data_IF_534357410890
#
_entry.id   IF_534357410890
#
_cell.length_a   1.000
_cell.length_b   1.000
_cell.length_c   1.000
_cell.angle_alpha   90.00
_cell.angle_beta   90.00
_cell.angle_gamma   90.00
#
_symmetry.space_group_name_H-M   'P 1'
#
loop_
_entity.id
_entity.type
_entity.pdbx_description
1 polymer ?
#
# COMPACT_ATOMS: atom_id res chain seq x y z
N UNK A 1 7.57 3.76 -3.28
CA UNK A 1 6.44 2.25 -3.51
C UNK A 1 5.24 2.84 -3.73
N UNK A 2 4.35 2.17 -4.32
CA UNK A 2 3.27 3.00 -4.93
C UNK A 2 1.68 2.07 -4.01
N UNK A 3 0.39 2.32 -4.32
CA UNK A 3 -0.47 2.12 -3.58
C UNK A 3 -0.93 0.81 -3.70
N UNK A 4 -0.20 0.40 -4.83
CA UNK A 4 -0.48 -0.70 -5.26
C UNK A 4 0.19 -1.75 -4.86
N UNK A 5 1.58 -1.33 -4.53
CA UNK A 5 2.76 -2.48 -4.04
C UNK A 5 2.33 -2.63 -2.59
N UNK A 6 1.88 -1.50 -1.93
CA UNK A 6 1.24 -1.60 -0.40
C UNK A 6 0.19 -2.86 -0.12
N UNK A 7 -0.92 -2.72 -1.09
CA UNK A 7 -2.01 -3.09 -0.89
C UNK A 7 -1.75 -4.62 -1.60
N UNK A 8 -1.00 -5.02 -2.29
CA UNK A 8 -1.02 -6.41 -2.90
C UNK A 8 -0.01 -7.10 -2.86
N UNK A 9 1.37 -6.45 -2.78
CA UNK A 9 2.76 -7.08 -2.74
C UNK A 9 2.54 -7.29 -1.03
N UNK A 10 2.76 -6.37 -0.58
CA UNK A 10 2.86 -6.69 1.13
C UNK A 10 1.89 -6.62 1.71
N UNK A 11 0.46 -7.01 1.39
CA UNK A 11 -1.06 -6.93 2.01
C UNK A 11 -0.55 -6.01 3.16
N UNK A 12 -0.42 -4.94 3.47
CA UNK A 12 0.22 -3.89 4.00
C UNK A 12 -1.40 -3.11 4.84
N UNK A 13 -2.10 -3.11 3.66
CA UNK A 13 -3.06 -2.20 3.50
C UNK A 13 -4.38 -2.67 2.45
N UNK A 14 -5.60 -1.40 2.99
CA UNK A 14 -6.13 -1.66 1.93
C UNK A 14 -6.83 -0.07 0.39
N UNK A 15 -6.51 -0.77 -0.80
CA UNK A 15 -6.75 0.17 -1.74
C UNK A 15 -7.86 1.06 -2.10
N UNK A 16 -8.05 2.35 -1.01
CA UNK A 16 -9.59 3.32 -0.58
C UNK A 16 -9.53 3.67 -2.21
N UNK A 17 -11.08 3.77 -1.94
CA UNK A 17 -12.20 4.55 -3.06
C UNK A 17 -11.73 5.38 -4.25
N UNK A 18 -11.93 4.93 -5.67
CA UNK A 18 -12.39 6.01 -6.44
C UNK A 18 -13.09 5.84 -6.37
N UNK A 19 -13.54 7.46 -6.02
CA UNK A 19 -14.99 7.99 -5.81
C UNK A 19 -14.82 8.76 -7.24
N UNK A 20 -15.82 8.61 -8.00
CA UNK A 20 -16.23 9.29 -9.65
C UNK A 20 -17.43 9.82 -9.57
N UNK A 21 -17.46 11.24 -8.80
CA UNK A 21 -19.13 11.67 -9.07
C UNK A 21 -18.80 12.62 -10.52
N UNK A 22 -19.72 11.60 -11.83
CA UNK A 22 -19.47 12.23 -12.81
C UNK A 22 -20.23 11.20 -13.83
N UNK A 23 -21.17 12.36 -14.64
CA UNK A 23 -21.34 10.93 -15.31
C UNK A 23 -20.94 9.98 -16.18
N UNK A 24 -19.65 10.32 -16.04
CA UNK A 24 -18.55 8.87 -16.26
C UNK A 24 -18.61 7.62 -15.49
N UNK A 25 -19.84 6.84 -15.94
CA UNK A 25 -19.56 5.35 -15.61
C UNK A 25 -18.48 5.00 -16.13
N UNK A 26 -17.03 4.56 -14.99
CA UNK A 26 -16.01 4.20 -15.64
C UNK A 26 -15.11 3.07 -15.11
N UNK A 27 -15.20 1.92 -15.98
CA UNK A 27 -14.20 0.90 -15.48
C UNK A 27 -12.93 1.05 -14.67
N UNK A 28 -12.53 1.44 -13.77
CA UNK A 28 -11.09 1.26 -13.26
C UNK A 28 -10.72 -0.09 -12.68
N UNK A 29 -9.23 0.22 -12.77
CA UNK A 29 -8.57 -0.84 -12.31
C UNK A 29 -8.18 -0.87 -10.23
N UNK A 30 -8.81 -1.90 -9.57
CA UNK A 30 -8.14 -1.92 -8.71
C UNK A 30 -7.40 -3.82 -8.11
N UNK A 31 -6.70 -3.74 -7.84
CA UNK A 31 -5.77 -5.26 -7.34
C UNK A 31 -5.38 -5.81 -8.86
N UNK A 32 -5.34 -4.53 -10.00
CA UNK A 32 -5.01 -5.14 -10.81
C UNK A 32 -6.57 -6.20 -11.85
N UNK A 33 -7.82 -5.99 -11.22
CA UNK A 33 -8.94 -6.37 -11.74
C UNK A 33 -9.49 -4.97 -12.48
N UNK A 34 -10.33 -5.14 -13.05
CA UNK A 34 -11.30 -4.22 -13.63
C UNK A 34 -12.61 -4.52 -12.82
N UNK A 35 -12.81 -3.00 -12.52
CA UNK A 35 -14.31 -2.50 -11.60
C UNK A 35 -14.93 -1.81 -11.81
N UNK A 36 -16.11 -2.09 -12.07
CA UNK A 36 -17.70 -0.93 -13.23
C UNK A 36 -17.53 -0.01 -11.47
N UNK A 37 -16.97 1.47 -11.81
CA UNK A 37 -17.41 2.49 -10.91
C UNK A 37 -18.91 2.63 -10.93
N UNK A 38 -19.90 2.33 -9.92
CA UNK A 38 -21.11 3.16 -10.09
C UNK A 38 -21.18 4.08 -9.51
N UNK A 39 -20.20 5.09 -9.00
CA UNK A 39 -20.45 6.40 -8.53
C UNK A 39 -21.42 6.78 -7.71
N UNK A 40 -21.82 6.29 -7.15
CA UNK A 40 -23.47 6.61 -5.70
C UNK A 40 -23.05 6.70 -4.75
N UNK A 41 -23.76 7.46 -3.77
CA UNK A 41 -23.45 7.49 -2.50
C UNK A 41 -23.68 6.18 -1.65
N UNK A 42 -23.81 5.36 -2.31
CA UNK A 42 -24.55 4.02 -1.66
C UNK A 42 -24.22 3.05 -2.06
N UNK A 43 -22.96 2.97 -3.02
CA UNK A 43 -22.04 2.48 -3.45
C UNK A 43 -20.40 2.72 -2.87
N UNK A 44 -20.69 3.80 -2.51
CA UNK A 44 -19.70 4.49 -1.48
C UNK A 44 -19.58 4.02 0.01
N UNK A 45 -21.09 4.01 0.65
CA UNK A 45 -21.40 3.51 1.53
C UNK A 45 -21.34 1.71 1.90
N UNK A 46 -21.79 0.89 0.91
CA UNK A 46 -21.40 -0.39 0.92
C UNK A 46 -20.13 -0.86 0.78
N UNK A 47 -18.83 -0.09 0.07
CA UNK A 47 -17.70 -0.05 0.27
C UNK A 47 -17.06 0.09 1.06
N UNK A 48 -16.93 0.98 1.82
CA UNK A 48 -16.81 1.72 2.90
C UNK A 48 -16.93 0.27 4.46
N UNK A 49 -18.83 0.19 4.22
CA UNK A 49 -18.75 -0.93 5.28
C UNK A 49 -18.13 -2.06 5.02
N UNK A 50 -17.60 -2.67 3.63
CA UNK A 50 -16.75 -4.10 3.48
C UNK A 50 -15.58 -3.76 3.99
N UNK A 51 -14.77 -2.60 3.86
CA UNK A 51 -13.40 -2.56 4.29
C UNK A 51 -13.49 -1.99 5.36
N UNK A 52 -14.30 -2.08 6.47
CA UNK A 52 -14.57 -1.92 7.79
C UNK A 52 -14.85 -3.23 8.15
N UNK A 53 -15.45 -3.82 7.43
CA UNK A 53 -16.02 -5.56 8.00
C UNK A 53 -13.79 -6.01 8.21
N UNK A 54 -13.57 -6.21 6.52
CA UNK A 54 -12.38 -6.33 6.76
C UNK A 54 -10.86 -6.46 7.55
N UNK A 55 -11.18 -5.10 7.71
CA UNK A 55 -9.84 -4.52 8.46
C UNK A 55 -10.33 -4.86 9.83
N UNK A 56 -11.39 -4.94 10.55
CA UNK A 56 -11.50 -5.71 11.53
C UNK A 56 -12.03 -7.02 11.84
N UNK A 57 -11.87 -7.67 10.53
CA UNK A 57 -11.82 -9.70 10.49
C UNK A 57 -10.18 -9.52 10.48
N UNK A 58 -10.20 -11.17 10.17
CA UNK A 58 -9.10 -11.65 9.87
C UNK A 58 -7.79 -10.60 8.90
N UNK A 59 -8.36 -10.77 8.17
CA UNK A 59 -7.43 -9.86 6.78
C UNK A 59 -6.47 -9.12 7.90
N UNK A 60 -7.41 -8.25 8.70
CA UNK A 60 -7.13 -6.84 8.45
C UNK A 60 -6.26 -7.16 9.92
N UNK A 61 -6.08 -8.46 10.72
CA UNK A 61 -5.40 -8.91 11.31
C UNK A 61 -3.93 -9.31 11.20
N UNK A 62 -3.89 -9.62 9.78
CA UNK A 62 -2.67 -10.35 8.99
C UNK A 62 -2.19 -8.78 8.47
N UNK A 63 -3.00 -7.67 7.88
CA UNK A 63 -2.05 -6.77 7.33
C UNK A 63 -1.45 -6.08 8.56
N UNK A 64 -1.89 -5.54 9.76
CA UNK A 64 -1.56 -5.16 10.97
C UNK A 64 -0.16 -5.83 11.19
N UNK A 65 0.16 -7.22 11.10
CA UNK A 65 1.10 -7.66 11.12
C UNK A 65 2.17 -7.73 10.42
N UNK A 66 2.29 -7.98 8.74
CA UNK A 66 2.66 -7.69 7.97
C UNK A 66 3.45 -6.06 7.66
N UNK A 67 2.34 -5.01 8.06
CA UNK A 67 3.11 -3.66 8.62
C UNK A 67 4.19 -4.21 9.24
N UNK A 68 3.89 -4.42 10.15
CA UNK A 68 5.02 -4.44 11.63
C UNK A 68 6.25 -4.79 11.07
N UNK A 69 6.21 -6.02 10.51
CA UNK A 69 7.40 -6.77 9.47
C UNK A 69 8.00 -6.16 8.81
N UNK A 70 7.46 -5.44 7.90
CA UNK A 70 7.82 -4.91 6.93
C UNK A 70 8.47 -3.31 7.14
N UNK A 71 7.60 -2.81 8.32
CA UNK A 71 8.51 -1.93 9.31
C UNK A 71 9.65 -2.32 10.06
N UNK A 72 9.87 -3.11 10.12
CA UNK A 72 11.61 -3.86 11.18
C UNK A 72 12.47 -3.77 9.94
N UNK A 73 11.72 -4.94 8.35
CA UNK A 73 12.84 -4.49 7.24
C UNK A 73 13.38 -3.40 7.07
N UNK A 74 12.31 -2.21 7.04
CA UNK A 74 12.78 -1.00 6.44
C UNK A 74 13.94 -0.58 7.52
N UNK A 75 13.47 -0.08 8.99
CA UNK A 75 14.89 0.24 10.11
C UNK A 75 15.91 -0.67 9.70
N UNK A 76 16.15 -1.71 9.99
CA UNK A 76 17.12 -2.80 9.75
C UNK A 76 18.19 -2.54 8.61
N UNK A 77 17.28 -2.31 7.45
CA UNK A 77 18.38 -1.85 5.95
C UNK A 77 18.72 -0.50 6.16
N UNK A 78 18.30 0.43 7.17
CA UNK A 78 18.56 1.86 7.01
C UNK A 78 19.41 2.09 8.60
N UNK A 79 19.93 1.06 9.26
CA UNK A 79 20.49 0.92 10.51
C UNK A 79 22.10 0.26 9.62
N UNK A 80 22.91 1.08 11.44
CA UNK A 80 24.49 0.58 10.72
C UNK A 80 24.81 -0.74 10.18
N UNK A 81 25.26 -0.90 8.78
CA UNK A 81 25.41 -1.89 8.55
C UNK A 81 24.63 -2.69 7.63
N UNK A 82 22.92 -2.32 7.67
CA UNK A 82 21.97 -2.33 6.76
C UNK A 82 22.39 -2.22 5.17
N UNK A 83 21.71 -2.47 4.06
CA UNK A 83 21.71 -2.57 3.11
C UNK A 83 21.50 -0.63 2.30
N UNK A 84 20.79 -0.15 3.08
CA UNK A 84 20.97 1.70 3.29
C UNK A 84 22.27 2.10 3.07
N UNK A 85 22.65 1.74 4.62
CA UNK A 85 24.16 2.74 5.21
C UNK A 85 25.50 2.10 4.05
N UNK A 86 25.25 0.82 3.68
CA UNK A 86 26.25 0.20 3.11
C UNK A 86 26.03 0.84 1.69
N UNK A 87 24.82 0.75 0.97
CA UNK A 87 24.71 1.38 -0.21
C UNK A 87 25.12 3.36 -0.32
N UNK A 88 24.52 4.59 0.82
CA UNK A 88 25.21 5.38 0.90
C UNK A 88 26.88 5.25 1.13
N UNK A 89 27.62 4.68 1.74
CA UNK A 89 28.91 4.60 1.96
C UNK A 89 29.21 4.07 0.72
N UNK A 90 29.32 3.23 -0.31
CA UNK A 90 29.41 2.86 -1.90
C UNK A 90 29.40 3.63 -2.51
N UNK A 91 28.33 4.89 -2.21
CA UNK A 91 27.87 6.20 -2.91
C UNK A 91 29.22 6.91 -2.67
N UNK A 92 29.44 7.19 -1.23
CA UNK A 92 30.17 8.70 -0.82
C UNK A 92 31.43 8.40 -1.29
N UNK A 93 32.07 6.55 -1.58
CA UNK A 93 33.57 6.79 -2.17
C UNK A 93 33.45 7.04 -3.56
N UNK A 94 32.18 6.13 -4.37
CA UNK A 94 32.00 6.92 -6.14
C UNK A 94 32.31 8.24 -6.36
N UNK A 95 31.68 9.04 -5.37
CA UNK A 95 31.57 10.32 -5.39
C UNK A 95 32.83 11.19 -5.04
N UNK A 96 34.10 10.37 -4.32
CA UNK A 96 34.91 11.10 -3.65
C UNK A 96 34.79 11.40 -2.54
N UNK A 97 33.69 11.65 -1.59
CA UNK A 97 33.24 12.02 0.02
C UNK A 97 33.80 11.30 0.59
N UNK A 98 34.23 10.22 0.61
CA UNK A 98 34.56 9.38 1.65
C UNK A 98 35.59 8.57 1.58
#
# INVERSE_FOLDING_TARGET
MNSIQIATVHDCGFELLQVRTGPAKSTAYRNGAEVEIAGTEDAVRAEMKRILKMSKGLRGKHQRMNVRMLGQVVVDSLGPGGSGDIALGNLGQAIGLV
#
